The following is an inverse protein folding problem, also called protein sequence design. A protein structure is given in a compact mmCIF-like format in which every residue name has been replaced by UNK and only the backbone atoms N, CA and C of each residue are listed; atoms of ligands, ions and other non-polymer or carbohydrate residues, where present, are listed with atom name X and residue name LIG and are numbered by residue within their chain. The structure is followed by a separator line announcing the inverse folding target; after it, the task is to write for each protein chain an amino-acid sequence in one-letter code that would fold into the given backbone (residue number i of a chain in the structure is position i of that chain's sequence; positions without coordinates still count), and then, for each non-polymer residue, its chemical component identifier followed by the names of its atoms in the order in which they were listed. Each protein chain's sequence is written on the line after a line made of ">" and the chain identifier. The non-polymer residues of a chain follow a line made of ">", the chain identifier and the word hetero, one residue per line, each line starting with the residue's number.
data_IF_632199445606
#
_entry.id   IF_632199445606
#
_cell.length_a   1.000
_cell.length_b   1.000
_cell.length_c   1.000
_cell.angle_alpha   90.00
_cell.angle_beta   90.00
_cell.angle_gamma   90.00
#
_symmetry.space_group_name_H-M   'P 1'
#
loop_
_entity.id
_entity.type
_entity.pdbx_description
1 polymer ?
#
# COMPACT_ATOMS: atom_id res chain seq x y z
N UNK A 1 22.24 -3.10 22.70
CA UNK A 1 22.67 -4.20 21.11
C UNK A 1 21.62 -3.36 20.43
N UNK A 2 21.34 -2.23 20.20
CA UNK A 2 20.20 -1.69 19.22
C UNK A 2 19.43 -2.31 17.88
N UNK A 3 18.57 -3.41 18.42
CA UNK A 3 17.82 -3.67 16.83
C UNK A 3 17.28 -2.79 16.26
N UNK A 4 18.33 -3.15 15.37
CA UNK A 4 18.01 -1.98 13.25
C UNK A 4 16.76 -2.23 13.13
N UNK A 5 15.18 -1.47 12.95
CA UNK A 5 14.16 -2.07 12.60
C UNK A 5 14.15 -1.45 11.30
N UNK A 6 14.56 -2.74 10.26
CA UNK A 6 14.09 -3.11 8.72
C UNK A 6 13.01 -2.71 8.27
N UNK A 7 12.49 -2.27 7.34
CA UNK A 7 11.59 -2.23 6.09
C UNK A 7 11.71 -2.47 4.85
N UNK A 8 11.11 -2.98 4.08
CA UNK A 8 11.07 -3.61 2.85
C UNK A 8 10.06 -3.50 2.55
N UNK A 9 9.63 -3.11 0.75
CA UNK A 9 8.75 -3.47 -0.01
C UNK A 9 8.96 -3.78 -1.26
N UNK A 10 8.07 -4.60 -1.95
CA UNK A 10 8.13 -4.72 -3.31
C UNK A 10 7.42 -3.80 -4.13
N UNK A 11 7.40 -2.82 -4.84
CA UNK A 11 6.97 -1.65 -6.05
C UNK A 11 7.06 -2.49 -7.05
N UNK A 12 5.15 -2.49 -7.31
CA UNK A 12 5.01 -2.89 -8.87
C UNK A 12 4.17 -1.78 -8.96
N UNK A 13 4.51 -1.50 -10.58
CA UNK A 13 3.71 -0.32 -11.43
C UNK A 13 3.23 -0.95 -12.75
N UNK A 14 2.20 -0.58 -13.31
CA UNK A 14 1.79 -1.16 -14.44
C UNK A 14 0.50 0.05 -15.35
N UNK A 15 0.98 -0.09 -16.34
CA UNK A 15 -0.30 0.56 -17.34
C UNK A 15 -0.46 0.33 -18.26
N UNK A 16 -1.76 -0.26 -18.82
CA UNK A 16 -1.86 -0.99 -19.60
C UNK A 16 -2.46 0.21 -20.73
N UNK A 17 -2.35 -0.32 -22.27
CA UNK A 17 -2.88 0.32 -23.46
C UNK A 17 -4.49 0.84 -23.15
N UNK A 18 -4.71 2.09 -23.17
CA UNK A 18 -5.83 3.13 -23.36
C UNK A 18 -6.20 3.10 -21.71
N UNK A 19 -5.35 3.16 -20.45
CA UNK A 19 -5.41 3.47 -19.17
C UNK A 19 -4.46 5.01 -19.53
N UNK A 20 -4.73 5.81 -18.99
CA UNK A 20 -4.02 6.78 -18.61
C UNK A 20 -3.22 7.05 -17.12
N UNK A 21 -4.21 6.02 -15.96
CA UNK A 21 -3.25 5.79 -15.23
C UNK A 21 -2.41 4.63 -14.54
N UNK A 22 -1.70 5.12 -13.75
CA UNK A 22 -0.52 3.92 -13.43
C UNK A 22 -1.41 3.43 -11.87
N UNK A 23 -1.27 1.79 -12.28
CA UNK A 23 -1.45 1.37 -11.22
C UNK A 23 -0.73 0.81 -10.35
N UNK A 24 -0.57 0.77 -9.13
CA UNK A 24 0.17 0.73 -8.62
C UNK A 24 0.52 -0.72 -7.63
N UNK A 25 1.13 -1.40 -7.31
CA UNK A 25 0.72 -2.42 -5.92
C UNK A 25 2.30 -2.39 -5.12
N UNK A 26 2.24 -2.61 -3.87
CA UNK A 26 2.83 -2.45 -2.56
C UNK A 26 2.92 -3.90 -1.87
N UNK A 27 3.94 -4.36 -2.00
CA UNK A 27 4.35 -5.98 -1.16
C UNK A 27 5.11 -6.01 0.00
N UNK A 28 5.04 -5.90 1.36
CA UNK A 28 5.81 -5.92 2.35
C UNK A 28 6.31 -7.66 2.47
N UNK A 29 7.82 -6.99 2.41
CA UNK A 29 8.38 -8.02 2.37
C UNK A 29 8.76 -8.93 3.28
N UNK A 30 8.02 -8.48 4.55
CA UNK A 30 8.58 -9.06 6.02
C UNK A 30 7.10 -9.50 6.44
N UNK A 31 5.88 -9.83 6.27
CA UNK A 31 4.76 -9.41 6.41
C UNK A 31 3.93 -10.38 5.28
N UNK A 32 4.33 -10.17 4.24
CA UNK A 32 3.67 -10.54 2.61
C UNK A 32 2.53 -9.84 2.28
N UNK A 33 2.03 -9.09 3.27
CA UNK A 33 0.63 -7.75 2.50
C UNK A 33 0.82 -7.24 1.25
N UNK A 34 -0.05 -7.46 0.87
CA UNK A 34 -0.11 -7.16 -0.54
C UNK A 34 -1.14 -5.74 -0.51
N UNK A 35 -1.22 -4.59 -0.83
CA UNK A 35 -1.93 -3.41 -1.29
C UNK A 35 -1.83 -3.17 -2.88
N UNK A 36 -2.97 -2.93 -3.06
CA UNK A 36 -3.13 -2.44 -4.70
C UNK A 36 -4.19 -0.82 -4.45
N UNK A 37 -3.27 0.02 -5.71
CA UNK A 37 -3.55 1.04 -5.45
C UNK A 37 -4.17 1.98 -7.11
N UNK A 38 -5.50 2.66 -7.11
CA UNK A 38 -5.81 3.02 -8.30
C UNK A 38 -5.03 3.73 -9.51
N UNK A 39 -3.99 4.30 -8.39
CA UNK A 39 -2.65 5.84 -9.48
C UNK A 39 -1.62 5.55 -8.14
N UNK A 40 -0.84 6.31 -8.53
CA UNK A 40 0.55 6.71 -7.94
C UNK A 40 0.75 7.52 -6.58
N UNK A 41 -0.43 8.50 -6.74
CA UNK A 41 -0.31 9.83 -6.00
C UNK A 41 -0.76 8.55 -3.99
N UNK A 42 -1.50 8.05 -4.41
CA UNK A 42 -2.18 7.35 -3.03
C UNK A 42 -1.56 6.38 -2.88
N UNK A 43 -0.66 5.71 -3.43
CA UNK A 43 0.40 4.57 -3.05
C UNK A 43 1.66 5.84 -2.38
N UNK A 44 1.97 6.73 -2.93
CA UNK A 44 3.44 7.46 -2.79
C UNK A 44 2.75 7.77 -1.26
N UNK A 45 1.51 8.48 -0.77
CA UNK A 45 0.87 9.16 0.62
C UNK A 45 1.00 8.09 1.66
N UNK A 46 0.20 6.39 1.08
CA UNK A 46 0.71 5.59 2.16
C UNK A 46 1.91 5.30 2.64
N UNK A 47 2.79 5.20 1.39
CA UNK A 47 4.34 4.94 1.83
C UNK A 47 5.01 5.90 2.97
N UNK A 48 4.46 7.31 2.54
CA UNK A 48 4.82 8.09 3.11
C UNK A 48 4.29 8.68 4.70
N UNK A 49 2.96 8.12 4.77
CA UNK A 49 2.47 8.19 5.81
C UNK A 49 3.23 6.50 6.97
N UNK A 50 3.67 5.46 6.25
CA UNK A 50 4.22 4.11 6.99
C UNK A 50 5.70 4.86 7.51
N UNK A 51 6.21 5.41 6.98
CA UNK A 51 7.44 5.77 6.94
C UNK A 51 7.68 7.30 7.62
N UNK A 52 6.31 7.91 8.25
CA UNK A 52 6.57 8.97 9.02
C UNK A 52 5.67 8.57 10.09
N UNK A 53 4.77 7.80 10.33
CA UNK A 53 4.31 7.36 11.22
C UNK A 53 5.29 6.28 12.49
N UNK A 54 6.10 6.90 13.23
CA UNK A 54 6.95 6.27 14.54
C UNK A 54 5.82 6.19 15.65
N UNK A 55 5.18 5.44 15.43
CA UNK A 55 4.27 4.91 16.52
C UNK A 55 3.64 3.48 16.39
N UNK A 56 3.45 2.99 16.87
CA UNK A 56 3.34 1.52 16.91
C UNK A 56 1.35 1.38 16.46
N UNK A 57 1.02 0.62 15.61
CA UNK A 57 -0.03 0.72 15.26
C UNK A 57 -1.55 1.07 14.78
N UNK A 58 -2.30 1.41 13.69
CA UNK A 58 -2.93 0.52 13.62
C UNK A 58 -4.22 1.62 12.29
N UNK A 59 -3.54 0.77 10.91
CA UNK A 59 -4.82 1.35 9.73
C UNK A 59 -4.96 0.47 9.15
N UNK A 60 -5.58 -0.87 9.02
CA UNK A 60 -6.45 -1.31 8.42
C UNK A 60 -7.27 -1.07 7.22
N UNK A 61 -6.53 -1.14 5.76
CA UNK A 61 -6.87 -0.10 4.78
C UNK A 61 -8.83 -1.26 4.52
N UNK A 62 -9.60 -0.23 4.76
CA UNK A 62 -11.03 -1.11 4.70
C UNK A 62 -11.55 -1.57 3.18
N UNK A 63 -11.19 -3.11 3.25
CA UNK A 63 -11.73 -3.37 1.67
C UNK A 63 -12.94 -3.01 1.54
N UNK A 64 -13.83 -1.90 0.72
CA UNK A 64 -15.28 -2.20 0.32
C UNK A 64 -15.34 -3.29 -0.31
N UNK A 65 -16.74 -4.02 -0.10
CA UNK A 65 -17.29 -5.23 -0.41
C UNK A 65 -18.76 -4.42 -0.44
N UNK A 66 -19.19 -4.12 -1.42
CA UNK A 66 -20.14 -4.48 -2.17
C UNK A 66 -21.69 -4.34 -1.53
N UNK A 67 -22.55 -3.43 -1.43
CA UNK A 67 -24.16 -3.25 -2.11
C UNK A 67 -24.47 -4.46 -1.89
N UNK A 68 -25.80 -4.63 -0.97
CA UNK A 68 -27.01 -5.77 -1.15
C UNK A 68 -28.07 -5.05 -0.43
N UNK A 69 -28.80 -4.19 -0.73
CA UNK A 69 -30.33 -3.93 -0.58
C UNK A 69 -30.75 -5.60 -0.37
N UNK A 70 -31.88 -5.71 0.70
CA UNK A 70 -33.23 -5.61 0.74
C UNK A 70 -33.69 -5.82 2.38
#
# INVERSE_FOLDING_TARGET
>A
MGTQQYKAFLLRLQRNEGQPQWRATIENAQTGERIRFADQNQMLRYLLNDLTDTSPATNKPTSEVDSGEN
#
